data_IF_056399751460
#
_entry.id   IF_056399751460
#
_cell.length_a   1.000
_cell.length_b   1.000
_cell.length_c   1.000
_cell.angle_alpha   90.00
_cell.angle_beta   90.00
_cell.angle_gamma   90.00
#
_symmetry.space_group_name_H-M   'P 1'
#
loop_
_entity.id
_entity.type
_entity.pdbx_description
1 polymer ?
#
# COMPACT_ATOMS: atom_id res chain seq x y z
N UNK A 1 17.40 -43.10 -31.31
CA UNK A 1 16.36 -42.20 -31.84
C UNK A 1 16.46 -41.20 -32.26
N UNK A 2 16.60 -40.28 -33.21
CA UNK A 2 16.76 -38.40 -33.54
C UNK A 2 14.70 -37.97 -33.73
N UNK A 3 14.85 -37.86 -32.77
CA UNK A 3 13.67 -36.63 -32.60
C UNK A 3 13.73 -35.13 -32.96
N UNK A 4 12.46 -34.81 -33.47
CA UNK A 4 12.30 -33.47 -34.21
C UNK A 4 12.44 -32.42 -33.39
N UNK A 5 12.99 -31.17 -33.59
CA UNK A 5 12.92 -30.16 -32.89
C UNK A 5 11.29 -30.28 -31.84
N UNK A 6 11.67 -29.98 -30.81
CA UNK A 6 10.16 -29.72 -30.02
C UNK A 6 8.82 -30.79 -29.78
N UNK A 7 9.71 -31.91 -29.96
CA UNK A 7 9.13 -33.04 -29.92
C UNK A 7 9.64 -34.44 -28.63
N UNK A 8 10.38 -33.67 -28.05
CA UNK A 8 11.39 -34.23 -26.71
C UNK A 8 10.46 -34.52 -25.57
N UNK A 9 10.25 -35.63 -25.11
CA UNK A 9 9.77 -35.95 -23.99
C UNK A 9 10.63 -34.65 -22.76
N UNK A 10 10.07 -33.77 -22.61
CA UNK A 10 10.51 -32.84 -20.96
C UNK A 10 10.18 -33.32 -19.65
N UNK A 11 10.70 -33.77 -18.69
CA UNK A 11 10.34 -34.08 -17.54
C UNK A 11 9.57 -32.86 -16.76
N UNK A 12 9.53 -31.07 -17.55
CA UNK A 12 9.10 -29.95 -17.17
C UNK A 12 8.04 -30.57 -17.60
N UNK A 13 6.57 -30.16 -16.68
CA UNK A 13 4.95 -30.41 -17.21
C UNK A 13 4.71 -29.11 -17.13
N UNK A 14 3.08 -28.90 -17.23
CA UNK A 14 2.88 -27.90 -17.14
C UNK A 14 1.95 -27.83 -15.83
N UNK A 15 1.93 -28.45 -15.06
CA UNK A 15 1.40 -29.09 -14.10
C UNK A 15 2.43 -28.79 -12.98
N UNK A 16 3.53 -29.02 -13.41
CA UNK A 16 5.17 -29.07 -12.56
C UNK A 16 5.39 -27.52 -12.63
N UNK A 17 5.04 -26.91 -13.82
CA UNK A 17 5.69 -25.54 -13.44
C UNK A 17 4.39 -25.22 -12.42
N UNK A 18 3.27 -24.75 -12.44
CA UNK A 18 2.37 -24.20 -12.04
C UNK A 18 2.45 -25.11 -10.47
N UNK A 19 2.57 -26.49 -10.26
CA UNK A 19 2.59 -26.89 -8.84
C UNK A 19 2.95 -26.14 -7.72
N UNK A 20 2.38 -26.08 -6.68
CA UNK A 20 3.77 -25.48 -5.11
C UNK A 20 4.43 -23.86 -5.28
N UNK A 21 4.11 -23.32 -6.33
CA UNK A 21 4.82 -22.13 -6.19
C UNK A 21 4.03 -21.00 -5.54
N UNK A 22 4.20 -20.57 -4.18
CA UNK A 22 4.23 -19.66 -3.58
C UNK A 22 4.67 -18.11 -4.13
N UNK A 23 3.69 -17.09 -4.53
CA UNK A 23 4.00 -16.43 -4.76
C UNK A 23 4.46 -15.28 -3.73
N UNK A 24 5.87 -14.53 -3.26
CA UNK A 24 6.12 -13.61 -2.02
C UNK A 24 5.65 -12.48 -2.62
N UNK A 25 5.11 -11.48 -2.38
CA UNK A 25 5.22 -9.95 -2.51
C UNK A 25 4.65 -8.99 -0.65
N UNK A 26 4.93 -8.00 -0.88
CA UNK A 26 4.68 -6.83 -0.42
C UNK A 26 5.23 -7.22 1.41
N UNK A 27 6.33 -6.55 2.02
CA UNK A 27 6.90 -7.15 2.99
C UNK A 27 6.82 -6.19 3.92
N UNK A 28 6.52 -6.09 4.96
CA UNK A 28 6.26 -5.47 6.22
C UNK A 28 7.59 -6.12 7.58
N UNK A 29 8.04 -4.93 8.34
CA UNK A 29 8.26 -5.13 9.86
C UNK A 29 7.97 -4.20 11.30
N UNK A 30 7.32 -4.94 11.87
CA UNK A 30 6.62 -3.87 13.12
C UNK A 30 7.74 -4.79 14.77
N UNK A 31 8.27 -4.24 14.91
CA UNK A 31 9.20 -4.48 15.75
C UNK A 31 10.45 -5.38 15.80
N UNK A 32 9.63 -6.81 16.14
CA UNK A 32 10.34 -8.19 16.19
C UNK A 32 9.54 -9.01 15.12
N UNK A 33 8.78 -8.74 14.30
CA UNK A 33 7.88 -9.38 13.46
C UNK A 33 7.43 -8.85 11.76
N UNK A 34 8.10 -9.77 11.20
CA UNK A 34 7.76 -9.78 9.76
C UNK A 34 6.12 -10.53 9.31
N UNK A 35 6.38 -9.21 8.21
CA UNK A 35 4.54 -10.11 7.65
C UNK A 35 4.76 -9.26 6.08
N UNK A 36 4.47 -10.59 5.82
CA UNK A 36 4.06 -10.43 4.00
C UNK A 36 3.14 -11.35 3.14
N UNK A 37 2.96 -10.87 1.88
CA UNK A 37 1.66 -11.66 1.18
C UNK A 37 2.51 -13.07 0.56
N UNK A 38 1.08 -13.99 0.63
CA UNK A 38 1.70 -15.40 -0.52
C UNK A 38 0.54 -14.98 -0.93
N UNK A 39 0.96 -15.51 -2.38
CA UNK A 39 -0.20 -15.97 -3.40
C UNK A 39 -0.57 -16.87 -3.62
N UNK A 40 -1.37 -17.92 -3.24
CA UNK A 40 -1.33 -19.05 -3.49
C UNK A 40 -2.23 -19.85 -4.82
N UNK A 41 -1.41 -20.04 -6.22
CA UNK A 41 -2.50 -20.90 -7.28
C UNK A 41 -2.64 -21.80 -6.80
N UNK A 42 -2.53 -22.64 -6.18
CA UNK A 42 -3.26 -24.36 -5.45
C UNK A 42 -4.66 -23.51 -5.16
N UNK A 43 -4.74 -22.09 -4.34
CA UNK A 43 -6.18 -21.63 -4.23
C UNK A 43 -7.32 -20.89 -4.89
N UNK A 44 -6.99 -21.05 -6.28
CA UNK A 44 -7.37 -19.61 -7.36
C UNK A 44 -6.95 -19.13 -7.11
N UNK A 45 -5.69 -18.58 -6.72
CA UNK A 45 -4.53 -17.58 -7.14
C UNK A 45 -5.02 -16.50 -5.69
N UNK A 46 -5.64 -17.00 -4.34
CA UNK A 46 -5.90 -16.15 -3.43
C UNK A 46 -4.42 -15.53 -2.63
N UNK A 47 -4.66 -14.18 -2.69
CA UNK A 47 -3.57 -13.67 -1.32
C UNK A 47 -3.97 -13.59 0.06
N UNK A 48 -2.64 -14.20 0.49
CA UNK A 48 -3.16 -14.21 2.28
C UNK A 48 -2.29 -13.72 2.97
N UNK A 49 -1.77 -12.85 4.29
CA UNK A 49 -0.91 -12.33 5.02
C UNK A 49 -0.71 -13.46 5.99
N UNK A 50 0.86 -13.40 5.84
CA UNK A 50 1.40 -14.43 6.66
C UNK A 50 2.04 -13.21 7.70
N UNK A 51 2.72 -13.65 9.00
CA UNK A 51 3.53 -13.03 10.00
C UNK A 51 4.52 -14.36 10.70
N UNK A 52 5.73 -13.80 11.11
CA UNK A 52 6.53 -14.56 11.55
C UNK A 52 7.40 -13.61 12.75
N UNK A 53 7.74 -14.57 13.97
CA UNK A 53 8.52 -13.37 14.72
C UNK A 53 10.01 -14.01 14.13
N UNK A 54 10.81 -12.84 13.93
CA UNK A 54 12.22 -13.50 13.38
C UNK A 54 13.19 -13.52 14.40
N UNK A 55 13.02 -13.12 15.62
CA UNK A 55 13.96 -13.32 16.70
C UNK A 55 13.98 -14.83 17.61
N UNK A 56 12.78 -15.25 17.12
CA UNK A 56 12.92 -16.38 17.77
C UNK A 56 12.98 -17.76 16.89
N UNK A 57 14.15 -18.36 16.77
CA UNK A 57 14.31 -19.21 16.24
C UNK A 57 13.48 -20.22 15.77
N UNK A 58 12.77 -21.09 16.83
CA UNK A 58 11.20 -21.94 16.95
C UNK A 58 10.04 -21.28 15.94
N UNK A 59 9.91 -20.06 16.08
CA UNK A 59 8.72 -19.21 15.49
C UNK A 59 8.45 -19.79 14.05
N UNK A 60 7.26 -20.31 13.65
CA UNK A 60 7.10 -21.08 12.90
C UNK A 60 5.47 -19.63 12.14
N UNK A 61 5.96 -19.46 10.79
CA UNK A 61 4.96 -18.23 9.59
C UNK A 61 3.73 -18.84 10.02
N UNK A 62 2.98 -18.24 10.61
CA UNK A 62 1.31 -17.85 10.94
C UNK A 62 0.20 -16.95 9.71
N UNK A 63 -0.99 -18.12 9.36
CA UNK A 63 -1.48 -17.32 8.44
C UNK A 63 -2.79 -16.17 9.03
N UNK A 64 -2.59 -14.85 9.21
CA UNK A 64 -3.32 -14.06 9.48
C UNK A 64 -4.93 -13.85 8.78
N UNK A 65 -5.05 -14.19 7.63
CA UNK A 65 -5.88 -13.60 6.77
C UNK A 65 -6.13 -15.15 6.00
N UNK A 66 -6.76 -16.54 6.71
CA UNK A 66 -7.42 -17.63 6.14
C UNK A 66 -8.72 -17.21 5.44
N UNK A 67 -8.82 -18.43 4.41
CA UNK A 67 -9.72 -18.46 3.34
C UNK A 67 -11.47 -18.12 4.51
N UNK A 68 -12.08 -17.21 3.91
CA UNK A 68 -12.69 -16.93 2.47
C UNK A 68 -11.71 -15.32 2.16
N UNK A 69 -10.71 -14.63 3.00
CA UNK A 69 -10.40 -13.67 3.18
C UNK A 69 -9.48 -13.68 1.65
N UNK A 70 -9.24 -12.59 0.81
CA UNK A 70 -8.12 -12.52 -0.22
C UNK A 70 -7.42 -11.19 -0.09
N UNK A 71 -6.40 -10.82 0.41
CA UNK A 71 -5.35 -9.49 0.50
C UNK A 71 -5.18 -9.06 -0.42
N UNK A 72 -6.54 -8.20 -1.30
CA UNK A 72 -5.89 -7.30 -2.55
C UNK A 72 -6.38 -6.37 -2.54
N UNK A 73 -6.13 -5.56 -3.61
CA UNK A 73 -6.36 -3.93 -3.75
C UNK A 73 -6.83 -4.28 -5.27
N UNK A 74 -7.72 -3.21 -5.97
CA UNK A 74 -8.05 -3.07 -7.21
C UNK A 74 -8.26 -1.48 -7.51
N UNK A 75 -7.56 -0.48 -6.89
CA UNK A 75 -7.31 1.39 -7.10
C UNK A 75 -6.23 0.81 -8.23
N UNK A 76 -6.87 1.60 -9.11
CA UNK A 76 -5.89 2.04 -10.91
C UNK A 76 -5.88 0.84 -11.09
N UNK A 77 -6.81 -0.27 -11.48
CA UNK A 77 -6.78 -1.54 -11.89
C UNK A 77 -5.70 -2.36 -11.43
N UNK A 78 -4.11 -1.87 -11.22
CA UNK A 78 -3.20 -3.09 -10.78
C UNK A 78 -2.73 -3.20 -9.71
N UNK A 79 -3.65 -2.10 -8.45
CA UNK A 79 -3.42 -2.62 -7.29
C UNK A 79 -2.55 -1.47 -6.69
N UNK A 80 -2.33 -1.45 -5.39
CA UNK A 80 -1.29 -0.23 -4.36
C UNK A 80 -0.41 -1.01 -3.02
N UNK A 81 -0.32 -1.33 -1.84
CA UNK A 81 -0.31 -1.26 -0.98
C UNK A 81 -1.71 -1.83 -0.45
N UNK A 82 -1.52 -3.46 -0.11
CA UNK A 82 -3.23 -4.16 -0.15
C UNK A 82 -2.79 -4.28 1.74
N UNK A 83 -1.74 -3.99 2.90
CA UNK A 83 -1.70 -4.09 3.55
C UNK A 83 -0.75 -3.17 4.44
N UNK A 84 -1.13 -2.75 5.89
CA UNK A 84 -0.03 -2.37 6.00
C UNK A 84 -0.40 -2.90 7.76
N UNK A 85 1.03 -2.81 9.02
CA UNK A 85 1.27 -2.71 10.29
C UNK A 85 1.72 -1.22 10.94
N UNK A 86 1.34 -1.44 11.97
CA UNK A 86 1.89 -0.83 13.23
C UNK A 86 1.55 -0.53 14.77
N UNK A 87 2.44 -1.13 15.33
CA UNK A 87 2.41 -1.29 16.89
C UNK A 87 1.38 -2.72 16.77
N UNK A 88 1.65 -3.69 15.97
CA UNK A 88 0.40 -5.07 16.20
C UNK A 88 -0.69 -5.01 15.63
N UNK A 89 -1.37 -3.79 15.04
CA UNK A 89 -2.61 -3.22 14.50
C UNK A 89 -1.81 -3.92 12.62
N UNK A 90 -2.75 -5.10 12.66
CA UNK A 90 -2.37 -4.93 11.41
C UNK A 90 -4.23 -4.16 10.18
N UNK A 91 -4.07 -3.62 9.22
CA UNK A 91 -5.18 -2.82 8.15
C UNK A 91 -4.98 -3.38 6.94
N UNK A 92 -6.09 -4.09 6.33
CA UNK A 92 -5.62 -4.50 5.17
C UNK A 92 -7.05 -4.75 4.22
N UNK A 93 -7.33 -4.67 3.07
CA UNK A 93 -8.01 -4.58 2.23
C UNK A 93 -8.48 -6.07 1.55
N UNK A 94 -9.66 -6.28 1.49
CA UNK A 94 -10.23 -7.60 0.85
C UNK A 94 -10.86 -7.53 -0.48
N UNK A 95 -10.08 -8.09 -1.15
CA UNK A 95 -10.39 -8.51 -2.74
C UNK A 95 -12.26 -8.80 -2.75
N UNK A 96 -12.98 -9.62 -1.99
CA UNK A 96 -13.99 -10.31 -1.80
C UNK A 96 -15.07 -9.60 -1.87
N UNK A 97 -15.26 -8.51 -1.24
CA UNK A 97 -16.03 -7.44 -0.46
C UNK A 97 -15.80 -5.49 -0.92
N UNK A 98 -14.06 -5.68 -1.31
CA UNK A 98 -13.80 -4.48 -1.14
C UNK A 98 -13.68 -3.51 0.37
N UNK A 99 -13.85 -4.44 1.19
CA UNK A 99 -13.89 -3.77 2.82
C UNK A 99 -12.53 -3.38 3.20
N UNK A 100 -12.17 -2.34 4.15
CA UNK A 100 -11.69 -2.42 5.07
C UNK A 100 -10.94 -3.53 6.32
N UNK A 101 -10.41 -4.18 6.75
CA UNK A 101 -10.56 -5.26 7.44
C UNK A 101 -9.43 -4.42 9.00
N UNK A 102 -9.62 -4.67 9.82
CA UNK A 102 -8.17 -5.00 11.12
C UNK A 102 -8.29 -6.05 11.54
N UNK A 103 -7.07 -6.80 12.22
CA UNK A 103 -7.06 -7.41 12.81
C UNK A 103 -5.71 -6.73 13.84
N UNK A 104 -5.58 -7.36 15.35
CA UNK A 104 -4.56 -7.22 16.52
C UNK A 104 -4.46 -8.35 17.13
N UNK A 105 -3.37 -8.02 18.24
CA UNK A 105 -2.47 -9.69 18.15
C UNK A 105 -3.19 -10.49 18.95
N UNK A 106 -4.00 -9.85 19.48
CA UNK A 106 -5.48 -10.31 21.01
C UNK A 106 -6.14 -10.87 19.84
N UNK A 107 -6.87 -10.58 18.56
CA UNK A 107 -8.09 -10.64 18.09
C UNK A 107 -7.87 -12.05 17.12
N UNK A 108 -9.01 -13.10 17.41
CA UNK A 108 -8.49 -14.72 17.04
C UNK A 108 -9.24 -14.12 15.43
N UNK A 109 -9.67 -13.21 14.74
CA UNK A 109 -10.04 -12.82 13.66
C UNK A 109 -10.18 -11.15 13.27
N UNK A 110 -10.11 -11.36 11.65
CA UNK A 110 -9.94 -9.76 11.13
C UNK A 110 -11.91 -9.36 11.36
N UNK A 111 -11.40 -8.07 11.97
CA UNK A 111 -12.73 -7.10 11.91
C UNK A 111 -12.87 -6.11 11.08
N UNK A 112 -14.07 -6.35 10.06
CA UNK A 112 -14.49 -5.61 9.01
C UNK A 112 -14.31 -3.80 9.95
N UNK A 113 -13.94 -2.86 9.28
CA UNK A 113 -14.19 -1.33 9.69
C UNK A 113 -14.91 -0.73 8.43
N UNK A 114 -14.77 -0.96 7.19
CA UNK A 114 -15.64 -0.66 6.60
C UNK A 114 -16.90 -0.91 5.59
N UNK A 115 -17.97 -0.43 5.26
CA UNK A 115 -19.09 -1.25 4.65
C UNK A 115 -18.33 -1.47 2.94
N UNK A 116 -19.69 -2.55 2.57
CA UNK A 116 -19.28 -3.11 1.26
C UNK A 116 -20.10 -1.32 0.16
N UNK A 117 -19.23 -0.56 -0.66
CA UNK A 117 -19.16 0.46 -1.20
C UNK A 117 -19.09 0.09 -2.93
N UNK A 118 -18.51 1.83 -3.12
CA UNK A 118 -18.02 1.97 -4.79
C UNK A 118 -16.93 2.17 -4.19
N UNK A 119 -16.07 2.30 -3.19
CA UNK A 119 -14.84 2.40 -3.27
C UNK A 119 -13.82 1.52 -3.53
N UNK A 120 -13.06 1.28 -3.57
CA UNK A 120 -11.48 1.25 -3.75
C UNK A 120 -10.25 1.74 -2.83
N UNK A 121 -9.87 0.88 -2.08
CA UNK A 121 -8.84 1.36 -1.10
C UNK A 121 -6.86 0.53 -1.51
N UNK A 122 -6.08 1.64 -1.03
CA UNK A 122 -4.87 0.97 -1.05
C UNK A 122 -3.80 1.78 0.07
N UNK A 123 -2.79 1.55 -0.02
CA UNK A 123 -1.54 2.13 0.68
C UNK A 123 -2.21 2.88 2.13
N UNK A 124 -2.04 2.15 2.68
CA UNK A 124 -1.99 2.36 4.08
C UNK A 124 -1.08 3.08 5.62
N UNK A 125 -1.42 4.03 5.76
CA UNK A 125 -0.64 4.83 6.60
C UNK A 125 -1.36 4.49 8.10
N UNK A 126 -1.55 3.90 9.07
CA UNK A 126 -2.10 4.52 10.25
C UNK A 126 -1.52 5.45 11.37
N UNK A 127 -2.88 6.09 11.75
CA UNK A 127 -2.85 7.53 12.50
C UNK A 127 -2.97 6.49 14.30
N UNK A 128 -2.64 6.57 14.99
CA UNK A 128 -2.24 5.69 16.64
C UNK A 128 -3.18 7.53 17.23
N UNK A 129 -2.65 8.47 16.69
CA UNK A 129 -3.07 9.50 17.59
C UNK A 129 -4.68 10.03 16.74
N UNK A 130 -5.17 9.97 16.13
CA UNK A 130 -6.34 10.11 15.53
C UNK A 130 -7.26 9.09 15.69
N UNK A 131 -6.60 7.97 16.22
CA UNK A 131 -7.44 6.40 15.85
C UNK A 131 -8.47 6.36 14.45
N UNK A 132 -7.19 6.29 13.32
CA UNK A 132 -7.78 6.39 11.75
C UNK A 132 -6.75 5.50 10.91
N UNK A 133 -7.15 5.42 9.86
CA UNK A 133 -5.94 4.72 8.70
C UNK A 133 -6.37 5.72 7.77
N UNK A 134 -4.98 6.38 6.88
CA UNK A 134 -5.06 7.01 6.00
C UNK A 134 -4.73 6.31 4.60
N UNK A 135 -5.52 6.51 3.92
CA UNK A 135 -5.27 5.74 2.44
C UNK A 135 -5.69 6.25 0.68
N UNK A 136 -5.28 6.11 -0.29
CA UNK A 136 -5.52 5.75 -1.11
C UNK A 136 -7.01 5.48 -1.21
N UNK A 137 -8.01 6.37 -1.53
CA UNK A 137 -9.55 5.45 -1.64
C UNK A 137 -9.67 5.89 -3.47
N UNK A 138 -10.50 4.98 -4.58
CA UNK A 138 -10.91 5.29 -5.90
C UNK A 138 -12.32 5.34 -5.25
N UNK A 139 -13.08 6.30 -6.12
CA UNK A 139 -14.55 6.02 -5.94
C UNK A 139 -15.38 6.19 -7.55
N UNK A 140 -16.20 4.66 -7.56
CA UNK A 140 -16.70 4.32 -9.13
C UNK A 140 -17.49 4.88 -8.76
N UNK A 141 -17.71 5.83 -9.51
CA UNK A 141 -19.73 6.67 -9.76
C UNK A 141 -20.66 5.42 -10.41
N UNK A 142 -20.74 4.85 -11.41
CA UNK A 142 -21.45 4.32 -12.00
C UNK A 142 -20.56 2.34 -11.84
N UNK A 143 -22.00 1.70 -12.07
CA UNK A 143 -21.52 0.21 -12.39
C UNK A 143 -20.84 -0.26 -13.43
N UNK A 144 -21.45 0.61 -14.64
CA UNK A 144 -20.49 0.13 -16.05
C UNK A 144 -20.07 0.75 -16.72
N UNK A 145 -19.03 1.59 -15.75
CA UNK A 145 -17.81 2.06 -16.24
C UNK A 145 -17.47 3.36 -16.98
N UNK A 146 -19.15 3.60 -17.33
CA UNK A 146 -18.65 5.32 -18.44
C UNK A 146 -18.72 6.23 -17.91
N UNK A 147 -17.20 6.67 -16.63
CA UNK A 147 -16.89 7.44 -16.04
C UNK A 147 -15.55 6.55 -15.39
N UNK A 148 -14.30 7.95 -15.85
CA UNK A 148 -12.86 7.42 -14.74
C UNK A 148 -13.29 7.47 -13.13
N UNK A 149 -12.85 6.85 -12.53
CA UNK A 149 -13.05 6.72 -10.87
C UNK A 149 -12.24 7.87 -10.84
N UNK A 150 -12.68 8.56 -9.49
CA UNK A 150 -12.08 9.44 -8.68
C UNK A 150 -11.22 9.14 -7.06
N UNK A 151 -9.42 9.33 -8.06
CA UNK A 151 -9.29 9.01 -6.79
C UNK A 151 -9.20 10.59 -5.48
N UNK A 152 -8.40 9.98 -4.44
CA UNK A 152 -8.69 10.67 -3.29
C UNK A 152 -7.38 10.32 -2.42
N UNK A 153 -6.91 11.26 -1.76
CA UNK A 153 -6.90 10.74 -0.45
C UNK A 153 -7.39 10.79 1.07
N UNK A 154 -7.74 10.23 1.23
CA UNK A 154 -9.03 9.96 2.88
C UNK A 154 -8.58 9.15 4.01
N UNK A 155 -9.25 9.65 4.75
CA UNK A 155 -9.00 8.98 6.81
C UNK A 155 -10.41 7.93 6.85
N UNK A 156 -9.70 6.67 7.45
CA UNK A 156 -11.18 6.21 7.95
C UNK A 156 -10.87 5.59 8.86
N UNK A 157 -12.05 6.42 10.25
CA UNK A 157 -12.36 5.73 11.38
C UNK A 157 -12.44 4.44 11.90
N UNK A 158 -11.06 3.66 12.37
CA UNK A 158 -10.94 3.16 12.36
C UNK A 158 -12.19 1.98 13.52
N UNK A 159 -12.82 2.74 14.24
CA UNK A 159 -14.21 2.87 15.03
C UNK A 159 -15.70 2.41 14.77
N UNK A 160 -15.56 3.48 13.47
CA UNK A 160 -16.78 3.73 12.79
C UNK A 160 -17.10 3.21 11.62
N UNK A 161 -15.96 3.23 10.87
CA UNK A 161 -15.49 3.02 9.10
C UNK A 161 -16.17 4.29 8.64
N UNK A 162 -16.08 5.40 9.13
CA UNK A 162 -16.34 6.35 8.68
C UNK A 162 -15.12 6.77 7.45
N UNK A 163 -15.35 7.35 6.83
CA UNK A 163 -14.44 7.98 5.09
C UNK A 163 -14.63 9.58 5.56
N UNK A 164 -13.51 10.10 5.68
CA UNK A 164 -13.09 11.59 5.35
C UNK A 164 -12.26 11.87 4.38
N UNK A 165 -12.87 13.08 3.38
CA UNK A 165 -12.02 13.00 2.43
C UNK A 165 -10.55 14.20 3.32
N UNK A 166 -9.39 13.99 2.92
CA UNK A 166 -8.18 14.50 2.93
C UNK A 166 -7.79 15.05 2.20
N UNK A 167 -7.48 15.25 1.07
CA UNK A 167 -6.66 15.65 -0.58
C UNK A 167 -7.32 15.17 -1.24
N UNK A 168 -7.35 15.92 -2.44
CA UNK A 168 -8.10 15.79 -3.73
C UNK A 168 -7.75 17.08 -4.54
N UNK A 169 -7.89 16.66 -5.97
CA UNK A 169 -7.34 17.58 -7.37
C UNK A 169 -6.79 16.67 -8.39
N UNK A 170 -5.74 16.22 -7.87
CA UNK A 170 -5.18 15.17 -9.02
C UNK A 170 -5.62 13.97 -9.21
N UNK A 171 -5.49 13.20 -10.60
CA UNK A 171 -6.43 12.35 -11.32
C UNK A 171 -5.52 11.10 -10.16
N UNK A 172 -4.76 10.65 -9.81
CA UNK A 172 -3.89 9.94 -9.05
C UNK A 172 -3.34 9.95 -7.73
N UNK A 173 -3.13 9.33 -6.48
CA UNK A 173 -2.52 9.37 -5.70
C UNK A 173 -1.81 7.88 -5.32
N UNK A 174 -0.34 8.16 -4.40
CA UNK A 174 0.00 6.58 -3.96
C UNK A 174 0.70 7.13 -2.87
N UNK A 175 0.81 6.05 -1.65
CA UNK A 175 2.30 5.63 -0.65
C UNK A 175 2.14 7.10 0.42
N UNK A 176 0.57 7.71 1.04
CA UNK A 176 0.43 8.37 1.65
C UNK A 176 1.48 7.44 3.33
N UNK A 177 2.06 8.34 3.83
CA UNK A 177 2.92 8.26 4.75
C UNK A 177 2.78 9.57 5.74
N UNK A 178 2.85 8.88 7.46
CA UNK A 178 2.29 9.65 8.08
C UNK A 178 3.58 10.18 9.07
N UNK A 179 4.14 11.40 9.07
CA UNK A 179 5.57 11.33 9.98
C UNK A 179 5.25 10.86 11.46
N UNK A 180 6.44 10.40 12.13
CA UNK A 180 6.50 9.24 13.48
C UNK A 180 5.94 10.12 14.12
N UNK A 181 6.07 12.03 14.14
CA UNK A 181 5.36 12.67 15.36
C UNK A 181 3.92 12.94 15.15
N UNK A 182 3.17 12.37 13.49
CA UNK A 182 2.13 12.64 13.48
C UNK A 182 1.27 13.63 12.85
N UNK A 183 2.11 14.62 12.45
CA UNK A 183 2.39 16.13 12.19
C UNK A 183 2.46 16.90 11.09
N UNK A 184 2.89 15.42 9.97
CA UNK A 184 3.31 15.58 8.83
C UNK A 184 2.80 14.55 8.16
N UNK A 185 1.93 14.52 6.75
CA UNK A 185 1.76 13.82 6.30
C UNK A 185 2.52 14.01 4.29
N UNK A 186 3.48 12.92 3.77
CA UNK A 186 3.91 12.57 2.37
C UNK A 186 2.96 11.77 2.37
N UNK A 187 2.70 12.27 0.57
CA UNK A 187 2.35 11.23 -0.48
C UNK A 187 2.66 11.64 -1.91
N UNK A 188 2.89 10.67 -2.98
CA UNK A 188 2.62 11.43 -4.19
C UNK A 188 1.37 11.46 -5.02
N UNK A 189 1.50 12.33 -5.91
CA UNK A 189 0.52 12.09 -7.15
C UNK A 189 0.93 12.31 -8.40
N UNK A 190 0.11 12.16 -9.45
CA UNK A 190 0.16 12.38 -11.07
C UNK A 190 -1.04 12.42 -11.57
N UNK A 191 -0.78 13.45 -12.97
CA UNK A 191 -1.90 13.11 -13.69
C UNK A 191 -1.83 13.05 -15.09
N UNK A 192 -3.22 12.63 -15.60
CA UNK A 192 -2.71 12.42 -17.21
C UNK A 192 -2.17 13.54 -18.03
N UNK A 193 -1.36 12.94 -19.19
CA UNK A 193 -1.38 11.70 -19.95
C UNK A 193 0.03 10.83 -18.89
N UNK A 194 0.68 11.28 -17.92
CA UNK A 194 1.81 10.96 -17.41
C UNK A 194 1.39 9.43 -16.64
N UNK A 195 2.06 8.66 -16.61
CA UNK A 195 2.53 7.38 -15.59
C UNK A 195 3.26 7.49 -14.53
N UNK A 196 2.93 6.56 -13.67
CA UNK A 196 3.79 6.91 -12.62
C UNK A 196 5.33 7.12 -12.55
N UNK A 197 5.69 6.34 -13.08
CA UNK A 197 7.21 6.48 -13.82
C UNK A 197 7.63 7.49 -14.78
N UNK A 198 6.70 8.03 -14.88
CA UNK A 198 7.59 9.28 -16.62
C UNK A 198 7.30 11.07 -15.55
N UNK A 199 6.57 10.87 -14.48
CA UNK A 199 6.44 12.47 -13.68
C UNK A 199 4.87 12.52 -12.53
N UNK A 200 5.66 12.29 -11.28
CA UNK A 200 4.99 12.22 -10.33
C UNK A 200 5.26 13.51 -8.75
N UNK A 201 4.87 14.33 -8.69
CA UNK A 201 4.81 14.92 -7.63
C UNK A 201 5.07 14.45 -6.06
N UNK A 202 5.91 14.75 -5.30
CA UNK A 202 5.65 14.45 -4.33
C UNK A 202 5.09 15.97 -3.31
N UNK A 203 4.47 15.63 -2.49
CA UNK A 203 3.45 16.33 -1.61
C UNK A 203 4.04 16.40 -0.25
N UNK A 204 4.50 16.98 0.51
CA UNK A 204 4.27 17.45 2.06
C UNK A 204 2.71 18.53 2.52
N UNK A 205 2.23 17.76 3.56
CA UNK A 205 1.15 18.68 4.50
C UNK A 205 1.60 18.74 5.42
N UNK A 206 1.35 19.92 6.75
CA UNK A 206 1.40 19.96 8.12
C UNK A 206 -0.35 19.63 8.44
N UNK A 207 -0.71 18.56 9.78
CA UNK A 207 -1.51 18.59 10.20
C UNK A 207 -2.09 18.88 11.29
N UNK A 208 -2.77 19.51 11.96
CA UNK A 208 -3.79 20.10 13.27
C UNK A 208 -3.28 19.03 14.06
N UNK A 209 -4.00 19.38 15.34
CA UNK A 209 -4.12 18.28 15.96
C UNK A 209 -5.80 17.31 16.23
N UNK A 210 -5.90 17.92 15.14
CA UNK A 210 -7.23 16.87 14.84
C UNK A 210 -7.12 15.97 13.42
N UNK A 211 -5.80 16.19 13.33
CA UNK A 211 -5.43 15.03 11.44
C UNK A 211 -5.67 15.79 10.79
N UNK A 212 -6.39 17.16 10.57
CA UNK A 212 -6.81 17.80 9.48
C UNK A 212 -5.78 18.61 8.70
N UNK A 213 -5.43 18.35 7.27
CA UNK A 213 -4.69 19.02 6.99
C UNK A 213 -4.73 20.93 6.63
N UNK A 214 -3.89 21.25 7.26
CA UNK A 214 -4.13 22.79 7.25
C UNK A 214 -2.73 23.49 6.11
N UNK A 215 -2.22 23.07 6.35
CA UNK A 215 -1.32 23.58 4.60
C UNK A 215 -0.60 22.10 3.82
N UNK A 216 -0.68 22.35 2.37
CA UNK A 216 0.16 21.25 1.85
C UNK A 216 0.87 21.88 0.46
N UNK A 217 1.92 21.85 0.47
CA UNK A 217 2.87 21.96 -1.24
C UNK A 217 3.50 20.65 -1.37
N UNK A 218 3.90 21.11 -3.36
CA UNK A 218 4.64 20.39 -3.68
C UNK A 218 5.93 20.36 -2.92
N UNK A 219 7.15 19.29 -2.58
CA UNK A 219 8.39 19.34 -2.40
C UNK A 219 9.59 19.38 -3.51
N UNK A 220 8.86 19.05 -4.69
CA UNK A 220 9.74 18.69 -5.82
C UNK A 220 9.06 19.73 -7.25
N UNK A 221 10.04 20.23 -7.63
CA UNK A 221 9.52 21.11 -8.49
C UNK A 221 9.82 20.72 -9.63
N UNK A 222 10.62 19.73 -10.31
CA UNK A 222 11.42 19.91 -11.94
C UNK A 222 10.30 19.12 -12.65
N UNK A 223 10.33 19.47 -13.57
CA UNK A 223 9.36 18.97 -14.59
C UNK A 223 9.89 17.63 -15.04
N UNK A 224 9.15 16.69 -15.73
CA UNK A 224 9.31 15.34 -16.14
C UNK A 224 10.84 14.89 -14.90
N UNK A 225 10.41 14.31 -13.76
CA UNK A 225 10.63 13.52 -13.08
C UNK A 225 9.81 12.66 -12.17
N UNK A 226 10.23 11.61 -12.08
CA UNK A 226 9.73 10.47 -11.40
C UNK A 226 9.84 10.57 -9.76
N UNK A 227 8.67 10.55 -8.92
CA UNK A 227 9.56 10.42 -7.31
C UNK A 227 8.46 9.12 -6.95
N UNK A 228 9.18 8.42 -6.11
CA UNK A 228 8.50 6.98 -5.65
C UNK A 228 8.77 6.52 -4.13
N UNK A 229 8.30 6.01 -3.70
CA UNK A 229 8.74 5.14 -2.01
C UNK A 229 8.84 6.29 -0.86
N UNK A 230 8.31 7.59 -1.07
CA UNK A 230 8.50 8.57 0.31
C UNK A 230 8.06 7.64 1.49
N UNK A 231 9.43 7.86 2.12
CA UNK A 231 9.14 7.16 4.20
C UNK A 231 10.17 8.15 4.82
N UNK A 232 9.50 7.80 5.87
CA UNK A 232 10.16 8.67 6.93
C UNK A 232 10.76 7.72 7.93
N UNK A 233 12.15 8.46 8.57
CA UNK A 233 12.98 8.15 9.60
C UNK A 233 12.63 8.16 10.58
N UNK A 234 12.78 7.42 12.21
CA UNK A 234 12.50 7.36 12.96
C UNK A 234 12.73 8.86 13.74
N UNK A 235 13.26 9.61 13.11
CA UNK A 235 13.87 10.78 13.48
C UNK A 235 13.07 12.25 12.96
N UNK A 236 12.57 11.62 12.06
CA UNK A 236 11.61 12.61 11.43
C UNK A 236 12.07 13.40 9.97
N UNK A 237 13.30 12.66 9.52
CA UNK A 237 13.42 13.02 8.06
C UNK A 237 12.85 11.92 7.01
N UNK A 238 12.78 12.86 6.30
CA UNK A 238 11.93 12.37 5.04
C UNK A 238 12.50 11.76 3.83
N UNK A 239 12.76 10.40 3.18
CA UNK A 239 12.87 10.02 2.14
C UNK A 239 12.97 9.18 1.27
N UNK A 240 13.23 9.97 -0.09
CA UNK A 240 12.49 9.47 -1.13
C UNK A 240 13.10 9.09 -2.44
N UNK A 241 12.82 8.07 -3.48
CA UNK A 241 13.59 7.66 -4.42
C UNK A 241 12.80 8.69 -5.62
N UNK A 242 14.06 9.37 -6.57
CA UNK A 242 13.72 10.25 -8.02
C UNK A 242 14.98 9.95 -8.96
N UNK A 243 14.17 10.14 -10.00
CA UNK A 243 15.10 9.94 -11.23
C UNK A 243 15.45 11.32 -11.52
N UNK A 244 15.43 12.55 -11.24
CA UNK A 244 15.54 13.39 -11.90
C UNK A 244 16.69 13.84 -12.32
N UNK A 245 17.88 13.11 -12.16
CA UNK A 245 19.29 13.21 -12.71
C UNK A 245 19.48 11.92 -13.74
N UNK A 246 18.53 11.52 -14.57
CA UNK A 246 18.50 10.53 -15.10
C UNK A 246 18.67 9.09 -14.63
N UNK A 247 18.84 8.97 -13.35
CA UNK A 247 18.60 8.01 -12.59
C UNK A 247 18.40 7.66 -11.10
N UNK A 248 17.46 6.35 -10.63
CA UNK A 248 16.92 6.33 -9.64
C UNK A 248 17.69 6.37 -8.55
N UNK A 249 18.05 7.41 -7.54
CA UNK A 249 18.56 8.02 -6.42
C UNK A 249 17.92 8.36 -5.04
N UNK A 250 18.85 7.62 -4.31
CA UNK A 250 17.76 8.00 -3.07
C UNK A 250 18.07 9.46 -2.52
N UNK A 251 17.42 10.49 -1.89
CA UNK A 251 17.01 11.37 -1.35
C UNK A 251 16.58 11.76 0.02
N UNK A 252 17.56 12.89 0.75
CA UNK A 252 16.45 12.43 1.75
C UNK A 252 16.51 14.37 2.13
N UNK A 253 15.19 14.84 2.71
CA UNK A 253 14.57 16.32 3.02
C UNK A 253 14.82 16.42 4.58
N UNK A 254 15.71 16.81 4.95
CA UNK A 254 15.94 17.74 6.55
C UNK A 254 14.74 18.55 6.82
N UNK A 255 13.54 18.02 7.42
CA UNK A 255 12.28 19.18 7.84
C UNK A 255 12.60 20.23 8.94
N UNK A 256 13.60 19.99 9.47
CA UNK A 256 14.52 21.37 10.34
C UNK A 256 14.91 22.70 9.23
N UNK A 257 16.11 22.01 8.27
CA UNK A 257 16.61 23.12 7.61
C UNK A 257 15.71 22.95 5.87
N UNK A 258 14.79 21.90 5.53
CA UNK A 258 14.12 22.24 4.31
C UNK A 258 15.25 22.15 3.15
N UNK A 259 16.46 21.60 3.37
CA UNK A 259 17.21 21.29 2.65
C UNK A 259 17.45 19.70 2.11
N UNK A 260 17.78 19.34 0.46
CA UNK A 260 17.68 18.45 -0.09
C UNK A 260 19.43 17.85 0.01
N UNK A 261 19.57 16.94 0.24
CA UNK A 261 20.97 16.20 0.08
C UNK A 261 20.91 14.68 -0.26
#
# INVERSE_FOLDING_TARGET
MKHDYGAWSSPITTDLIVADSVRLGALCLDQTTAYWIEGRPSEGGRSTLICQDIHETSSQATELTPAPFNVRSRVHEYGGGVFSVSNEIVIFCNDTDGCLYTLTSDAIRPKQITKPSKYRFADFSIDHNCNRVICVAEYHFSEQGESEPTNKLVSVDLKTGTITDLFSGDDFYANPRLSPDGKHLAWISWNHPNMPWDNTQLWLAKLDNAGQITFAEHMTGISESSVIQPEWSPNGQLYYVCDQNGWWNLYRLDMKRRELS
#
